data_IF_746647298051
#
_entry.id   IF_746647298051
#
_cell.length_a   1.000
_cell.length_b   1.000
_cell.length_c   1.000
_cell.angle_alpha   90.00
_cell.angle_beta   90.00
_cell.angle_gamma   90.00
#
_symmetry.space_group_name_H-M   'P 1'
#
loop_
_entity.id
_entity.type
_entity.pdbx_description
1 polymer ?
#
# COMPACT_ATOMS: atom_id res chain seq x y z
N UNK A 1 -3.89 6.58 6.20
CA UNK A 1 -3.57 5.13 5.85
C UNK A 1 -4.18 4.66 7.07
N UNK A 2 -2.93 4.10 8.43
CA UNK A 2 -3.36 2.97 9.30
C UNK A 2 -5.10 3.45 9.95
N UNK A 3 -5.01 5.09 10.10
CA UNK A 3 -6.95 5.21 10.62
C UNK A 3 -7.63 4.80 9.63
N UNK A 4 -7.40 4.85 7.80
CA UNK A 4 -8.71 4.41 6.95
C UNK A 4 -8.88 3.09 7.11
N UNK A 5 -7.70 2.29 7.52
CA UNK A 5 -7.91 0.72 7.33
C UNK A 5 -8.44 0.01 8.60
N UNK A 6 -8.45 0.70 9.84
CA UNK A 6 -8.98 0.74 11.22
C UNK A 6 -10.28 0.76 10.79
N UNK A 7 -10.78 2.27 10.70
CA UNK A 7 -12.07 2.23 10.44
C UNK A 7 -12.59 1.41 9.47
N UNK A 8 -12.40 1.08 8.39
CA UNK A 8 -13.07 0.32 7.46
C UNK A 8 -13.48 -0.84 8.31
N UNK A 9 -12.07 -1.32 9.17
CA UNK A 9 -12.33 -2.71 9.63
C UNK A 9 -13.79 -2.24 10.57
N UNK A 10 -13.70 -1.53 11.70
CA UNK A 10 -14.39 -1.30 12.89
C UNK A 10 -16.40 -1.30 12.42
N UNK A 11 -16.26 -0.28 11.14
CA UNK A 11 -17.25 -0.14 10.42
C UNK A 11 -17.89 -1.12 9.65
N UNK A 12 -17.48 -2.15 9.27
CA UNK A 12 -17.78 -3.10 8.53
C UNK A 12 -17.85 -2.66 7.24
N UNK A 13 -17.10 -1.70 6.71
CA UNK A 13 -17.33 -1.12 5.26
C UNK A 13 -16.23 -2.00 4.41
N UNK A 14 -16.86 -2.83 3.16
CA UNK A 14 -15.39 -2.74 1.97
C UNK A 14 -14.42 -2.13 1.93
N UNK A 15 -14.56 -0.63 1.65
CA UNK A 15 -13.16 -0.44 1.14
C UNK A 15 -12.51 -0.90 0.26
N UNK A 16 -13.34 -1.37 -0.65
CA UNK A 16 -12.89 -1.66 -2.10
C UNK A 16 -11.86 -0.43 -3.05
N UNK A 17 -12.04 0.65 -2.90
CA UNK A 17 -11.30 1.26 -3.38
C UNK A 17 -11.42 3.18 -3.06
N UNK A 18 -10.72 3.07 -2.04
CA UNK A 18 -10.41 4.38 -1.10
C UNK A 18 -9.55 4.96 -0.48
N UNK A 19 -9.18 6.49 -0.82
CA UNK A 19 -8.03 7.24 -0.71
C UNK A 19 -7.25 7.25 1.04
N UNK A 20 -5.94 6.87 0.65
CA UNK A 20 -5.12 6.73 1.72
C UNK A 20 -4.92 8.14 2.43
N UNK A 21 -5.24 9.17 1.14
CA UNK A 21 -4.72 10.61 2.67
C UNK A 21 -6.10 11.83 1.15
N UNK A 22 -6.35 12.82 2.21
CA UNK A 22 -7.59 13.76 1.32
C UNK A 22 -7.35 14.96 1.75
N UNK A 23 -7.48 16.22 1.55
CA UNK A 23 -7.56 17.62 2.13
C UNK A 23 -8.10 17.62 3.66
N UNK A 24 -9.12 17.48 3.95
CA UNK A 24 -9.80 17.06 5.47
C UNK A 24 -8.66 16.32 6.30
N UNK A 25 -8.74 15.13 5.76
CA UNK A 25 -7.64 14.40 6.41
C UNK A 25 -6.04 14.95 7.09
N UNK A 26 -5.77 15.59 5.92
CA UNK A 26 -4.73 16.13 6.19
C UNK A 26 -4.69 17.21 7.27
N UNK A 27 -5.67 18.01 6.71
CA UNK A 27 -6.42 19.06 7.63
C UNK A 27 -6.35 18.78 9.27
N UNK A 28 -7.17 17.67 9.39
CA UNK A 28 -7.06 17.40 10.70
C UNK A 28 -6.16 16.52 11.46
N UNK A 29 -4.37 16.23 11.03
CA UNK A 29 -3.97 16.09 11.67
C UNK A 29 -2.69 17.36 11.47
N UNK A 30 -3.31 18.62 11.49
CA UNK A 30 -2.81 19.98 11.64
C UNK A 30 -1.76 20.26 10.69
N UNK A 31 -2.30 19.92 9.55
CA UNK A 31 -1.51 20.40 8.63
C UNK A 31 -1.86 21.75 7.77
N UNK A 32 -1.42 23.03 7.81
CA UNK A 32 -1.79 23.97 7.34
C UNK A 32 -2.26 24.27 5.92
N UNK A 33 -3.03 25.00 5.24
CA UNK A 33 -3.52 25.02 3.75
C UNK A 33 -2.43 25.09 3.16
N UNK A 34 -0.83 26.08 3.10
CA UNK A 34 0.08 25.96 2.33
C UNK A 34 0.87 24.52 2.91
N UNK A 35 0.81 23.92 4.32
CA UNK A 35 1.37 22.34 3.69
C UNK A 35 0.44 21.30 2.68
N UNK A 36 -1.09 21.60 3.00
CA UNK A 36 -1.60 20.88 1.98
C UNK A 36 -1.89 21.12 0.51
N UNK A 37 -1.44 22.29 0.56
CA UNK A 37 -0.95 22.97 -0.87
C UNK A 37 0.45 22.14 -1.52
N UNK A 38 1.17 22.21 -0.84
CA UNK A 38 2.82 21.62 -0.52
C UNK A 38 1.95 20.08 -1.07
N UNK A 39 2.34 19.02 0.02
CA UNK A 39 1.46 17.85 -0.11
C UNK A 39 1.28 17.56 -1.35
N UNK A 40 0.14 18.31 -1.90
CA UNK A 40 -0.94 17.91 -3.39
C UNK A 40 0.33 18.21 -4.46
N UNK A 41 1.20 19.40 -4.73
CA UNK A 41 2.23 19.47 -5.67
C UNK A 41 3.00 18.37 -5.65
N UNK A 42 3.71 17.86 -4.28
CA UNK A 42 4.43 16.79 -3.91
C UNK A 42 4.04 15.60 -4.73
N UNK A 43 2.21 15.35 -4.47
CA UNK A 43 1.51 13.80 -4.41
C UNK A 43 1.55 13.32 -6.34
N UNK A 44 1.19 14.76 -6.73
CA UNK A 44 1.05 14.86 -8.16
C UNK A 44 2.24 14.20 -8.98
N UNK A 45 3.84 15.15 -8.23
CA UNK A 45 4.52 14.90 -9.09
C UNK A 45 5.06 13.43 -9.24
N UNK A 46 4.51 12.06 -8.30
CA UNK A 46 4.34 11.21 -8.11
C UNK A 46 3.68 10.29 -8.69
N UNK A 47 2.37 11.20 -9.56
CA UNK A 47 1.71 10.36 -10.17
C UNK A 47 2.29 9.86 -11.40
N UNK A 48 2.15 8.43 -11.71
CA UNK A 48 2.74 7.87 -12.77
C UNK A 48 4.27 7.43 -12.64
N UNK A 49 4.80 7.73 -11.42
CA UNK A 49 5.92 6.83 -10.54
C UNK A 49 5.62 5.72 -10.11
N UNK A 50 5.76 4.20 -10.34
CA UNK A 50 5.98 3.20 -10.16
C UNK A 50 7.16 2.20 -9.23
N UNK A 51 6.60 2.09 -8.19
CA UNK A 51 7.68 0.61 -7.63
C UNK A 51 7.64 -0.52 -7.74
N UNK A 52 8.72 -1.11 -8.84
CA UNK A 52 8.76 -2.23 -9.33
C UNK A 52 9.01 -3.50 -7.65
N UNK A 53 7.71 -3.99 -7.50
CA UNK A 53 7.75 -4.86 -6.20
C UNK A 53 8.05 -6.55 -6.88
N UNK A 54 7.70 -6.94 -7.85
CA UNK A 54 7.63 -7.99 -8.33
C UNK A 54 8.21 -7.88 -9.82
N UNK A 55 9.40 -9.13 -10.42
CA UNK A 55 9.18 -8.83 -11.85
C UNK A 55 10.23 -10.37 -11.73
N UNK A 56 9.39 -10.87 -13.08
CA UNK A 56 9.84 -12.28 -13.52
C UNK A 56 9.09 -12.69 -15.02
N UNK A 57 10.13 -12.44 -15.84
CA UNK A 57 9.48 -13.10 -17.58
C UNK A 57 8.86 -11.37 -17.29
N UNK A 58 7.51 -11.75 -17.94
CA UNK A 58 6.50 -11.01 -18.54
C UNK A 58 5.73 -10.57 -16.92
N UNK A 59 5.56 -11.17 -15.93
CA UNK A 59 5.04 -10.94 -15.27
C UNK A 59 5.95 -9.74 -14.40
N UNK A 60 4.87 -8.35 -14.15
CA UNK A 60 5.14 -7.69 -13.21
C UNK A 60 4.11 -6.94 -12.00
N UNK A 61 4.84 -6.38 -11.05
CA UNK A 61 3.97 -5.46 -9.88
C UNK A 61 4.76 -4.54 -9.45
N UNK A 62 3.71 -3.91 -9.47
CA UNK A 62 4.09 -2.18 -9.16
C UNK A 62 3.37 -1.59 -8.37
N UNK A 63 3.99 -0.98 -6.96
CA UNK A 63 3.34 0.02 -6.20
C UNK A 63 2.97 1.78 -6.96
N UNK A 64 2.10 1.69 -7.39
CA UNK A 64 1.56 3.01 -8.08
C UNK A 64 0.64 4.09 -6.92
N UNK A 65 1.44 5.19 -7.47
CA UNK A 65 0.26 6.16 -6.41
C UNK A 65 -0.71 7.13 -7.66
N UNK A 66 -1.47 7.12 -7.24
CA UNK A 66 -2.75 8.30 -7.94
C UNK A 66 -3.40 8.93 -7.57
N UNK A 67 -3.19 10.33 -7.92
CA UNK A 67 -4.04 11.99 -7.26
C UNK A 67 -4.95 11.90 -8.15
N UNK A 68 -6.35 11.69 -7.74
CA UNK A 68 -7.97 12.36 -8.32
C UNK A 68 -7.89 12.97 -7.87
N UNK A 69 -8.91 13.65 -8.44
CA UNK A 69 -10.05 15.26 -7.89
C UNK A 69 -11.53 14.73 -8.53
N UNK A 70 -11.91 14.77 -7.17
CA UNK A 70 -13.11 13.61 -7.72
C UNK A 70 -14.14 14.22 -6.15
N UNK A 71 -15.30 13.80 -6.25
CA UNK A 71 -16.32 13.91 -4.86
C UNK A 71 -16.11 13.60 -3.60
N UNK A 72 -15.74 13.45 -2.16
CA UNK A 72 -15.43 12.70 -0.78
C UNK A 72 -16.56 12.21 -0.34
N UNK A 73 -16.70 11.00 -0.76
CA UNK A 73 -17.64 10.41 0.11
C UNK A 73 -17.08 9.94 1.53
N UNK A 74 -17.61 9.63 2.79
CA UNK A 74 -17.67 9.69 4.07
C UNK A 74 -18.88 9.47 4.79
N UNK A 75 -18.59 8.46 5.49
CA UNK A 75 -19.31 7.73 6.54
C UNK A 75 -18.56 7.62 7.99
N UNK A 76 -18.98 8.22 8.61
CA UNK A 76 -18.12 8.51 10.45
C UNK A 76 -16.82 9.01 10.48
N UNK A 77 -16.32 9.77 9.69
CA UNK A 77 -15.42 9.87 9.55
C UNK A 77 -14.30 9.05 8.63
N UNK A 78 -14.88 8.21 8.22
CA UNK A 78 -13.95 7.11 7.28
C UNK A 78 -14.48 7.75 5.58
N UNK A 79 -13.63 7.43 5.01
CA UNK A 79 -13.58 8.10 3.55
C UNK A 79 -14.03 6.35 2.71
N UNK A 80 -15.37 6.22 2.10
CA UNK A 80 -16.22 5.23 1.24
C UNK A 80 -16.03 5.26 -0.16
N UNK A 81 -16.01 3.85 -0.76
CA UNK A 81 -16.21 4.10 -2.07
C UNK A 81 -17.57 4.32 -2.55
N UNK A 82 -18.32 4.11 -3.81
CA UNK A 82 -19.37 4.59 -4.11
C UNK A 82 -20.57 2.99 -3.86
N UNK A 83 -20.00 1.67 -3.51
CA UNK A 83 -20.74 0.92 -3.47
C UNK A 83 -20.89 0.77 -1.57
N UNK A 84 -19.95 0.69 -1.02
CA UNK A 84 -20.12 1.19 0.91
C UNK A 84 -21.16 2.60 0.67
N UNK A 85 -21.12 3.38 0.36
CA UNK A 85 -21.95 4.69 0.49
C UNK A 85 -23.26 4.69 0.28
N UNK A 86 -23.49 3.62 -1.07
CA UNK A 86 -25.06 3.21 -1.23
C UNK A 86 -25.28 2.17 -0.06
N UNK A 87 -24.70 1.77 0.64
CA UNK A 87 -25.19 0.71 1.61
C UNK A 87 -25.16 1.75 2.89
N UNK A 88 -24.33 2.70 3.51
CA UNK A 88 -24.10 3.12 4.73
C UNK A 88 -25.21 4.39 4.70
N UNK A 89 -25.36 5.10 4.00
CA UNK A 89 -26.22 6.52 3.36
C UNK A 89 -24.67 7.22 3.89
N UNK A 90 -24.42 7.54 3.38
CA UNK A 90 -22.93 8.25 3.14
C UNK A 90 -22.96 9.84 3.16
N UNK A 91 -22.28 10.86 3.32
CA UNK A 91 -22.01 11.85 3.25
C UNK A 91 -21.00 12.41 1.86
N UNK A 92 -21.59 12.99 1.03
CA UNK A 92 -20.69 13.79 -0.11
C UNK A 92 -20.25 14.87 0.14
N UNK A 93 -19.48 15.32 -0.02
CA UNK A 93 -18.43 16.33 -0.02
C UNK A 93 -18.09 17.25 -1.10
N UNK A 94 -17.97 18.37 -1.50
CA UNK A 94 -17.35 18.99 -2.58
C UNK A 94 -15.83 18.58 -2.98
N UNK A 95 -15.87 18.55 -4.41
CA UNK A 95 -14.61 18.26 -5.03
C UNK A 95 -13.31 18.41 -4.42
N UNK A 96 -12.75 17.49 -4.14
CA UNK A 96 -11.26 17.40 -3.40
C UNK A 96 -10.12 16.60 -4.37
N UNK A 97 -8.72 17.07 -3.96
CA UNK A 97 -7.82 15.98 -4.02
C UNK A 97 -7.61 14.98 -2.92
N UNK A 98 -7.67 13.95 -4.04
CA UNK A 98 -7.60 12.51 -3.22
C UNK A 98 -6.18 11.85 -3.56
N UNK A 99 -5.56 11.31 -2.94
CA UNK A 99 -4.58 9.92 -3.37
C UNK A 99 -4.85 8.51 -2.68
N UNK A 100 -4.49 7.78 -3.65
CA UNK A 100 -4.74 6.49 -3.54
C UNK A 100 -2.79 5.79 -3.57
N UNK A 101 -3.49 4.47 -3.46
CA UNK A 101 -1.84 3.94 -3.34
C UNK A 101 -2.98 1.95 -4.09
N UNK A 102 -1.82 2.34 -4.87
CA UNK A 102 -2.04 0.55 -5.73
C UNK A 102 -1.02 -0.55 -5.91
N UNK A 103 -1.65 -1.67 -5.84
CA UNK A 103 -0.51 -2.35 -6.46
C UNK A 103 -1.07 -2.98 -8.18
N UNK A 104 -0.31 -2.34 -8.61
CA UNK A 104 -0.97 -2.95 -10.02
C UNK A 104 -0.32 -4.16 -10.34
N UNK A 105 -0.59 -5.01 -11.03
CA UNK A 105 0.03 -6.33 -12.15
C UNK A 105 -0.09 -6.51 -13.16
N UNK A 106 1.09 -6.66 -13.98
CA UNK A 106 1.00 -7.58 -15.61
C UNK A 106 1.05 -9.15 -15.31
N UNK A 107 -0.13 -9.76 -15.86
CA UNK A 107 0.25 -11.11 -15.91
C UNK A 107 -0.34 -11.81 -17.39
N UNK A 108 0.37 -12.02 -18.55
CA UNK A 108 0.04 -12.67 -19.36
C UNK A 108 -0.41 -11.97 -20.08
N UNK A 109 -0.45 -10.22 -20.24
CA UNK A 109 -1.26 -9.23 -21.07
C UNK A 109 -2.28 -8.92 -20.20
N UNK A 110 -2.79 -9.51 -18.80
CA UNK A 110 -3.91 -9.07 -18.35
C UNK A 110 -3.40 -8.27 -16.86
N UNK A 111 -4.58 -7.15 -16.91
CA UNK A 111 -3.86 -6.00 -16.04
C UNK A 111 -5.16 -6.08 -14.59
N UNK A 112 -4.49 -6.20 -13.70
CA UNK A 112 -4.84 -6.15 -12.16
C UNK A 112 -4.70 -4.73 -11.40
N UNK A 113 -5.68 -3.83 -10.48
CA UNK A 113 -5.30 -3.22 -9.86
C UNK A 113 -5.98 -3.25 -8.54
N UNK A 114 -5.37 -3.75 -7.53
CA UNK A 114 -5.71 -3.74 -6.23
C UNK A 114 -5.15 -2.28 -5.37
N UNK A 115 -6.54 -1.49 -4.94
CA UNK A 115 -6.46 -0.68 -3.61
C UNK A 115 -5.64 -0.90 -2.27
N UNK A 116 -4.33 0.09 -1.81
CA UNK A 116 -3.66 -0.65 -0.46
C UNK A 116 -4.40 -0.64 0.51
N UNK A 117 -5.21 0.23 0.81
CA UNK A 117 -6.12 0.54 1.56
C UNK A 117 -7.47 -1.06 2.17
N UNK A 118 -7.68 -1.30 0.82
CA UNK A 118 -8.22 -2.56 1.24
C UNK A 118 -7.73 -3.97 1.54
N UNK A 119 -5.92 -3.98 0.60
CA UNK A 119 -5.21 -5.03 0.94
C UNK A 119 -4.85 -5.16 2.39
N UNK A 120 -4.49 -3.63 2.81
CA UNK A 120 -4.25 -3.91 4.42
C UNK A 120 -5.15 -3.82 5.72
N UNK A 121 -6.27 -3.68 5.11
CA UNK A 121 -7.50 -4.28 5.40
C UNK A 121 -7.43 -5.53 5.76
N UNK A 122 -7.59 -6.62 4.71
CA UNK A 122 -7.61 -7.77 4.63
C UNK A 122 -6.86 -8.33 5.47
N UNK A 123 -5.57 -7.68 5.46
CA UNK A 123 -4.46 -8.21 6.36
C UNK A 123 -4.73 -8.31 7.48
N UNK A 124 -5.18 -6.75 8.39
CA UNK A 124 -5.53 -6.68 9.45
C UNK A 124 -6.71 -7.74 9.94
N UNK A 125 -7.85 -7.70 9.34
CA UNK A 125 -8.80 -8.76 9.45
C UNK A 125 -8.54 -10.11 9.49
N UNK A 126 -7.83 -10.76 8.70
CA UNK A 126 -6.90 -12.29 8.78
C UNK A 126 -5.78 -12.50 9.84
N UNK A 127 -4.94 -11.57 9.59
CA UNK A 127 -3.42 -11.42 10.47
C UNK A 127 -2.80 -10.02 10.82
N UNK A 128 -4.20 -9.70 12.23
CA UNK A 128 -3.40 -8.71 12.84
C UNK A 128 -1.96 -8.27 13.59
N UNK A 129 -1.57 -9.09 13.70
CA UNK A 129 0.24 -9.64 14.25
C UNK A 129 0.82 -8.66 12.77
N UNK A 130 0.39 -9.59 12.06
CA UNK A 130 1.49 -9.48 10.23
C UNK A 130 0.90 -7.94 9.92
N UNK A 131 -0.10 -7.64 10.10
CA UNK A 131 -0.92 -5.95 9.75
C UNK A 131 0.17 -5.12 10.52
N UNK A 132 0.24 -5.14 11.96
CA UNK A 132 1.43 -4.52 12.81
C UNK A 132 2.88 -4.59 12.49
N UNK A 133 3.12 -5.37 11.57
CA UNK A 133 4.47 -5.28 11.02
C UNK A 133 4.65 -5.06 10.25
N UNK A 134 3.57 -4.90 8.78
CA UNK A 134 3.89 -4.69 8.07
C UNK A 134 3.57 -2.68 7.97
N UNK A 135 2.76 -2.46 8.87
CA UNK A 135 2.14 -1.12 8.96
C UNK A 135 3.98 -0.15 9.62
N UNK A 136 4.49 -1.56 10.79
CA UNK A 136 5.85 -0.92 10.86
C UNK A 136 7.18 -1.02 9.89
N UNK A 137 7.14 -1.87 8.96
CA UNK A 137 7.83 -1.93 7.74
C UNK A 137 7.64 -0.41 6.29
N UNK A 138 6.38 0.29 6.56
CA UNK A 138 6.15 1.44 5.89
C UNK A 138 6.45 2.52 6.71
N UNK A 139 6.67 2.64 8.08
CA UNK A 139 7.20 3.57 9.10
C UNK A 139 8.80 3.78 9.22
N UNK A 140 9.32 2.26 9.06
CA UNK A 140 10.85 1.95 9.35
C UNK A 140 11.14 2.41 7.99
N UNK A 141 11.09 1.68 6.67
CA UNK A 141 11.38 2.84 4.93
C UNK A 141 11.65 3.79 5.40
N UNK A 142 10.75 5.06 5.77
CA UNK A 142 10.17 6.09 5.84
C UNK A 142 11.63 6.77 6.56
N UNK A 143 11.69 6.27 7.86
CA UNK A 143 12.91 6.54 8.37
C UNK A 143 14.36 5.90 8.37
N UNK A 144 14.24 5.04 7.28
CA UNK A 144 15.85 4.58 6.75
C UNK A 144 16.14 3.34 8.33
N UNK A 145 14.81 2.95 8.91
CA UNK A 145 15.23 1.55 10.06
C UNK A 145 15.89 0.39 9.71
N UNK A 146 16.00 -0.39 9.34
CA UNK A 146 16.57 -1.49 8.85
C UNK A 146 15.68 -2.28 9.76
N UNK A 147 15.82 -2.67 10.96
CA UNK A 147 14.91 -3.13 11.78
C UNK A 147 13.55 -3.83 11.51
N UNK A 148 13.04 -2.67 11.96
CA UNK A 148 11.44 -2.43 11.06
C UNK A 148 11.10 -2.95 9.99
N UNK A 149 11.95 -2.57 9.02
CA UNK A 149 11.75 -3.85 7.76
C UNK A 149 12.14 -4.58 7.31
N UNK A 150 13.32 -5.30 7.95
CA UNK A 150 13.60 -6.77 8.22
C UNK A 150 11.81 -7.77 8.55
N UNK A 151 11.64 -7.00 9.90
CA UNK A 151 10.47 -8.05 10.93
C UNK A 151 9.00 -8.03 9.52
N UNK A 152 8.71 -6.89 9.46
CA UNK A 152 7.57 -6.30 8.41
C UNK A 152 7.91 -7.22 6.84
N UNK A 153 9.35 -7.68 6.45
CA UNK A 153 9.02 -8.03 5.18
C UNK A 153 9.11 -9.63 5.27
N UNK A 154 9.91 -10.51 6.89
CA UNK A 154 9.50 -11.53 7.37
C UNK A 154 7.92 -12.28 7.46
N UNK A 155 7.42 -11.18 8.04
CA UNK A 155 6.25 -11.20 8.38
C UNK A 155 5.47 -11.57 6.46
N UNK A 156 5.47 -10.49 5.27
CA UNK A 156 5.04 -10.59 4.02
C UNK A 156 5.58 -11.67 3.66
N UNK A 157 6.81 -12.33 3.72
CA UNK A 157 7.65 -13.78 3.11
C UNK A 157 6.73 -14.92 3.40
N UNK A 158 6.49 -14.85 4.98
CA UNK A 158 5.90 -16.10 5.64
C UNK A 158 4.41 -15.95 5.19
N UNK A 159 3.83 -15.07 5.08
CA UNK A 159 2.87 -15.38 4.18
C UNK A 159 2.19 -15.51 3.29
N UNK A 160 3.28 -15.11 2.22
CA UNK A 160 3.18 -15.91 0.69
C UNK A 160 3.79 -17.55 0.88
N UNK A 161 4.52 -17.52 1.53
CA UNK A 161 4.74 -19.33 1.72
C UNK A 161 3.67 -20.25 2.34
N UNK A 162 2.84 -19.30 3.08
CA UNK A 162 1.93 -20.26 3.72
C UNK A 162 0.79 -20.30 2.87
N UNK A 163 0.67 -19.37 1.68
CA UNK A 163 -0.12 -19.34 1.13
C UNK A 163 0.67 -19.89 -0.38
N UNK A 164 1.29 -20.46 -0.14
CA UNK A 164 2.09 -21.07 -1.81
C UNK A 164 1.54 -21.24 -2.85
N UNK A 165 0.88 -22.38 -2.48
CA UNK A 165 -0.43 -23.44 -4.13
C UNK A 165 -1.37 -22.59 -4.47
N UNK A 166 -1.83 -21.13 -3.30
CA UNK A 166 -2.52 -20.12 -4.41
C UNK A 166 -1.57 -19.17 -4.81
N UNK A 167 -0.67 -18.62 -4.34
CA UNK A 167 -0.12 -17.39 -4.70
C UNK A 167 0.67 -18.19 -6.15
N UNK A 168 1.15 -19.46 -6.73
CA UNK A 168 1.60 -20.08 -7.60
C UNK A 168 0.49 -20.21 -8.93
N UNK A 169 -0.65 -19.78 -8.33
CA UNK A 169 -1.83 -20.21 -9.42
C UNK A 169 -1.22 -18.69 -9.81
N UNK A 170 -1.04 -17.32 -8.83
CA UNK A 170 -1.02 -16.28 -10.05
C UNK A 170 0.19 -16.18 -10.47
N UNK A 171 1.43 -16.02 -9.78
CA UNK A 171 2.96 -16.05 -9.98
C UNK A 171 3.44 -17.29 -10.21
N UNK A 172 4.18 -16.93 -11.62
CA UNK A 172 5.30 -18.27 -12.21
C UNK A 172 5.92 -18.79 -11.37
N UNK A 173 6.52 -17.31 -10.30
CA UNK A 173 7.87 -17.82 -9.83
C UNK A 173 7.65 -17.27 -8.15
N UNK A 174 7.08 -18.32 -7.37
CA UNK A 174 6.84 -18.16 -5.73
C UNK A 174 8.06 -18.00 -5.10
N UNK A 175 8.74 -17.19 -4.37
CA UNK A 175 10.24 -16.92 -3.74
C UNK A 175 10.09 -17.85 -2.41
N UNK A 176 10.71 -19.32 -2.00
CA UNK A 176 10.84 -19.96 -0.97
C UNK A 176 11.99 -19.71 -0.34
N UNK A 177 12.29 -18.65 -0.19
CA UNK A 177 14.05 -18.43 0.39
C UNK A 177 13.84 -16.59 -0.03
N UNK A 178 14.65 -16.09 1.06
CA UNK A 178 15.06 -14.63 0.93
C UNK A 178 16.05 -14.81 -0.09
N UNK A 179 16.67 -15.61 -0.40
CA UNK A 179 17.69 -15.31 -1.94
C UNK A 179 16.75 -14.93 -3.31
N UNK A 180 15.69 -15.63 -2.79
CA UNK A 180 14.56 -15.72 -4.78
C UNK A 180 14.05 -14.77 -4.04
N UNK A 181 13.47 -14.04 -2.95
CA UNK A 181 13.07 -12.76 -2.79
C UNK A 181 13.91 -11.61 -3.54
N UNK A 182 15.10 -11.84 -3.01
CA UNK A 182 16.02 -10.83 -3.80
C UNK A 182 15.79 -10.37 -5.24
N UNK A 183 16.35 -12.21 -6.09
CA UNK A 183 15.62 -12.51 -7.39
C UNK A 183 14.71 -11.88 -7.96
N UNK A 184 13.80 -11.93 -7.45
CA UNK A 184 12.33 -11.76 -8.19
C UNK A 184 11.61 -10.30 -7.31
N UNK A 185 12.39 -9.48 -6.26
CA UNK A 185 11.68 -8.45 -6.17
C UNK A 185 12.74 -7.17 -5.98
N UNK A 186 12.71 -6.38 -6.78
CA UNK A 186 13.83 -5.31 -7.22
C UNK A 186 13.81 -4.02 -6.25
N UNK A 187 12.75 -4.11 -5.59
CA UNK A 187 12.63 -3.36 -4.50
C UNK A 187 13.62 -3.12 -3.24
N UNK A 188 13.64 -5.13 -2.88
CA UNK A 188 14.14 -5.53 -2.03
C UNK A 188 15.26 -5.44 -2.56
N UNK A 189 16.36 -5.73 -3.94
CA UNK A 189 17.32 -5.66 -3.93
C UNK A 189 18.15 -4.51 -4.05
N UNK A 190 17.29 -2.97 -4.25
CA UNK A 190 17.74 -2.02 -3.51
C UNK A 190 18.06 -1.59 -2.55
N UNK A 191 16.43 -2.00 -1.39
CA UNK A 191 17.56 -2.13 -0.05
C UNK A 191 18.35 -3.01 0.58
N UNK A 192 18.84 -4.06 0.05
CA UNK A 192 19.96 -4.78 0.29
C UNK A 192 21.04 -4.26 0.05
N UNK A 193 21.04 -3.89 -1.39
CA UNK A 193 22.22 -3.48 -1.85
C UNK A 193 23.02 -2.12 -1.45
N UNK A 194 21.87 -1.02 -1.57
CA UNK A 194 22.43 0.26 -1.01
C UNK A 194 23.01 0.37 0.50
N UNK A 195 22.66 -0.93 1.33
CA UNK A 195 23.32 -0.96 2.78
C UNK A 195 24.20 -2.24 2.97
N UNK A 196 24.21 -2.86 1.89
CA UNK A 196 25.79 -3.70 1.70
C UNK A 196 26.78 -3.10 1.71
N UNK A 197 26.71 -1.81 1.57
CA UNK A 197 28.08 -0.47 1.24
C UNK A 197 28.27 0.38 2.06
N UNK A 198 27.47 -0.28 3.58
CA UNK A 198 27.65 0.04 4.42
C UNK A 198 27.64 -1.03 5.80
N UNK A 199 28.25 -1.70 5.74
CA UNK A 199 29.14 -2.79 6.10
C UNK A 199 30.39 -2.86 6.42
N UNK A 200 31.42 -2.77 7.13
CA UNK A 200 32.54 -2.62 6.95
C UNK A 200 32.69 -4.05 5.95
N UNK A 201 33.69 -4.42 5.34
CA UNK A 201 34.26 -5.66 4.95
C UNK A 201 35.43 -6.21 5.68
N UNK A 202 34.94 -6.88 6.56
CA UNK A 202 35.40 -7.96 7.78
C UNK A 202 36.02 -9.04 6.14
#
# INVERSE_FOLDING_TARGET
MDRQVKGCLELGLGCRDVPVATSPLLKSFGFSDYKVKKFWRIAKSFTGFSINIYRYEETCFYIVLEVRREPLLAYQNVYVDFIDCQQVHCTEYPKGNKLYIYIEGSLEGNFMKINGVFLLKKLLELRPGCYKEVMSLIYGSLRGDLSLMLKGARCLFNLVNAYKDLVSIVLPKTPVCIRDLVMVSPIIRVLFSSKLKLLPST
#
